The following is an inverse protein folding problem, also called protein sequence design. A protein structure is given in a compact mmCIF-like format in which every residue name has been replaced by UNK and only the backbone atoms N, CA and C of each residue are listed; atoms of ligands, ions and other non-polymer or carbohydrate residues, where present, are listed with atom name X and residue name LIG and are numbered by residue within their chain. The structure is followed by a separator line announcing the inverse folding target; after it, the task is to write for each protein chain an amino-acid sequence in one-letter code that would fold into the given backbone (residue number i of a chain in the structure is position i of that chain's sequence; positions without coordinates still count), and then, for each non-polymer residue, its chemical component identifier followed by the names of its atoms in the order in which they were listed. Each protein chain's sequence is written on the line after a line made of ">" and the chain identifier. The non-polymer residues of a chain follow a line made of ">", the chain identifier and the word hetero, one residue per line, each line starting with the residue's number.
data_IF_477121386769
#
_entry.id   IF_477121386769
#
_cell.length_a   1.000
_cell.length_b   1.000
_cell.length_c   1.000
_cell.angle_alpha   90.00
_cell.angle_beta   90.00
_cell.angle_gamma   90.00
#
_symmetry.space_group_name_H-M   'P 1'
#
loop_
_entity.id
_entity.type
_entity.pdbx_description
1 polymer ?
#
# COMPACT_ATOMS: atom_id res chain seq x y z
N UNK A 1 10.59 20.97 -20.94
CA UNK A 1 11.43 21.15 -20.11
C UNK A 1 12.71 20.79 -19.55
N UNK A 2 12.52 19.62 -19.42
CA UNK A 2 13.39 18.45 -18.86
C UNK A 2 14.51 18.59 -19.96
N UNK A 3 14.11 18.04 -21.43
CA UNK A 3 14.82 18.32 -22.67
C UNK A 3 16.21 19.37 -23.17
N UNK A 4 15.85 20.70 -22.26
CA UNK A 4 16.74 21.61 -22.99
C UNK A 4 17.41 21.69 -21.68
N UNK A 5 17.78 20.67 -20.49
CA UNK A 5 18.70 21.10 -19.57
C UNK A 5 19.88 20.19 -20.15
N UNK A 6 21.15 20.82 -20.14
CA UNK A 6 22.28 20.44 -20.27
C UNK A 6 22.76 18.68 -19.48
N UNK A 7 23.50 17.99 -19.84
CA UNK A 7 23.49 16.51 -19.20
C UNK A 7 24.22 16.38 -18.15
N UNK A 8 25.08 17.24 -17.84
CA UNK A 8 25.79 17.39 -16.80
C UNK A 8 24.82 18.03 -15.38
N UNK A 9 23.84 18.72 -15.82
CA UNK A 9 23.00 19.44 -15.04
C UNK A 9 21.69 18.00 -14.44
N UNK A 10 21.68 17.94 -15.51
CA UNK A 10 20.37 16.07 -15.34
C UNK A 10 21.01 15.26 -14.39
N UNK A 11 22.16 14.97 -14.81
CA UNK A 11 23.01 14.00 -13.63
C UNK A 11 22.90 14.64 -12.37
N UNK A 12 23.80 16.09 -12.35
CA UNK A 12 23.09 16.69 -10.62
C UNK A 12 22.09 16.29 -10.15
N UNK A 13 20.73 17.21 -10.66
CA UNK A 13 19.64 16.62 -10.10
C UNK A 13 19.56 15.69 -9.79
N UNK A 14 19.22 14.85 -10.80
CA UNK A 14 18.84 13.20 -10.64
C UNK A 14 19.78 12.49 -9.54
N UNK A 15 21.03 13.14 -8.47
CA UNK A 15 21.37 12.84 -7.49
C UNK A 15 21.25 13.30 -6.35
N UNK A 16 20.88 14.73 -6.83
CA UNK A 16 21.06 15.42 -5.35
C UNK A 16 19.37 15.69 -4.91
N UNK A 17 18.65 15.55 -5.82
CA UNK A 17 16.87 15.68 -5.29
C UNK A 17 16.75 14.52 -4.02
N UNK A 18 17.08 13.31 -4.56
CA UNK A 18 16.78 11.70 -3.56
C UNK A 18 17.27 12.34 -2.37
N UNK A 19 18.56 12.65 -2.24
CA UNK A 19 19.52 13.18 -1.21
C UNK A 19 18.54 14.10 -0.19
N UNK A 20 18.22 15.25 -0.61
CA UNK A 20 17.58 15.94 -0.33
C UNK A 20 16.20 15.29 0.55
N UNK A 21 15.79 14.84 -0.31
CA UNK A 21 14.15 13.97 0.02
C UNK A 21 14.15 13.33 1.39
N UNK A 22 15.37 12.20 1.25
CA UNK A 22 16.04 11.40 2.17
C UNK A 22 16.45 12.50 3.17
N UNK A 23 17.27 13.07 3.50
CA UNK A 23 17.65 14.36 4.33
C UNK A 23 16.46 14.79 5.19
N UNK A 24 15.45 15.46 4.79
CA UNK A 24 14.50 15.95 4.84
C UNK A 24 13.36 15.65 4.97
N UNK A 25 12.70 14.35 4.20
CA UNK A 25 11.45 14.17 4.53
C UNK A 25 10.35 13.94 5.44
N UNK A 26 11.12 13.99 7.01
CA UNK A 26 10.59 13.89 7.94
C UNK A 26 10.42 15.92 8.55
N UNK A 27 11.05 16.75 7.94
CA UNK A 27 10.92 17.97 8.55
C UNK A 27 10.07 18.66 7.77
N UNK A 28 10.33 18.09 6.74
CA UNK A 28 9.74 19.03 5.02
C UNK A 28 8.32 19.16 5.13
N UNK A 29 7.03 19.82 4.99
CA UNK A 29 5.83 20.10 5.04
C UNK A 29 5.48 18.96 4.37
N UNK A 30 4.80 18.41 4.66
CA UNK A 30 3.69 17.62 3.92
C UNK A 30 3.63 17.78 2.40
N UNK A 31 3.09 18.77 2.07
CA UNK A 31 2.90 19.01 0.73
C UNK A 31 4.28 19.34 -0.09
N UNK A 32 5.17 19.74 0.55
CA UNK A 32 6.55 20.05 -0.16
C UNK A 32 7.26 18.36 -0.52
N UNK A 33 7.37 18.20 0.16
CA UNK A 33 7.89 16.56 0.45
C UNK A 33 7.12 15.67 -0.61
N UNK A 34 5.73 16.20 -0.99
CA UNK A 34 4.78 14.94 -2.03
C UNK A 34 5.41 15.79 -3.62
N UNK A 35 5.18 17.09 -3.51
CA UNK A 35 5.78 17.54 -5.05
C UNK A 35 7.56 17.61 -4.93
N UNK A 36 8.04 17.17 -4.07
CA UNK A 36 9.28 16.86 -4.54
C UNK A 36 9.48 15.31 -4.82
N UNK A 37 8.98 14.04 -4.21
CA UNK A 37 8.44 13.29 -4.71
C UNK A 37 8.19 12.79 -6.08
N UNK A 38 6.72 13.96 -6.37
CA UNK A 38 6.27 13.77 -7.99
C UNK A 38 7.32 14.17 -8.83
N UNK A 39 7.91 15.72 -8.37
CA UNK A 39 9.50 15.73 -9.36
C UNK A 39 10.24 14.88 -9.69
N UNK A 40 10.75 13.92 -8.62
CA UNK A 40 11.39 13.19 -9.06
C UNK A 40 10.91 12.08 -9.59
N UNK A 41 9.54 11.93 -9.63
CA UNK A 41 8.99 10.52 -10.91
C UNK A 41 8.93 10.95 -11.75
N UNK A 42 8.45 12.25 -12.21
CA UNK A 42 8.43 12.77 -13.52
C UNK A 42 9.86 13.19 -14.05
N UNK A 43 11.12 12.90 -13.43
CA UNK A 43 12.52 12.88 -14.03
C UNK A 43 12.63 11.12 -14.03
N UNK A 44 11.75 10.90 -13.59
CA UNK A 44 12.33 9.08 -13.83
C UNK A 44 11.42 8.52 -14.93
N UNK A 45 9.84 9.10 -15.35
CA UNK A 45 9.48 9.00 -16.81
C UNK A 45 9.79 9.30 -17.70
N UNK A 46 10.40 10.42 -17.64
CA UNK A 46 11.76 10.36 -18.90
C UNK A 46 12.97 9.65 -18.63
N UNK A 47 13.76 9.48 -17.97
CA UNK A 47 15.09 8.72 -17.76
C UNK A 47 15.29 7.82 -17.35
N UNK A 48 14.05 6.82 -16.51
CA UNK A 48 14.43 5.38 -16.45
C UNK A 48 13.98 4.63 -17.17
N UNK A 49 14.24 3.54 -17.59
CA UNK A 49 16.19 3.07 -17.09
C UNK A 49 17.20 3.21 -17.51
N UNK A 50 17.40 4.03 -18.67
CA UNK A 50 18.91 4.24 -19.69
C UNK A 50 19.73 5.51 -18.69
N UNK A 51 18.90 6.32 -18.25
CA UNK A 51 19.47 7.41 -17.87
C UNK A 51 19.62 7.47 -16.20
N UNK A 52 18.45 6.82 -15.86
CA UNK A 52 18.16 7.02 -14.11
C UNK A 52 18.11 5.40 -13.55
N UNK A 53 19.00 4.34 -13.90
CA UNK A 53 19.02 3.39 -13.90
C UNK A 53 18.41 2.57 -12.45
N UNK A 54 19.04 3.05 -10.98
CA UNK A 54 18.30 2.74 -9.54
C UNK A 54 17.37 3.80 -9.28
N UNK A 55 16.23 4.45 -10.30
CA UNK A 55 15.23 4.98 -9.85
C UNK A 55 14.25 3.86 -9.29
N UNK A 56 13.55 2.92 -9.58
CA UNK A 56 12.65 1.92 -9.63
C UNK A 56 13.28 1.37 -8.12
N UNK A 57 14.57 0.77 -8.34
CA UNK A 57 15.82 0.18 -7.06
C UNK A 57 15.44 0.83 -5.81
N UNK A 58 15.83 2.42 -5.60
CA UNK A 58 15.83 3.20 -4.73
C UNK A 58 14.32 3.50 -4.22
N UNK A 59 13.12 3.39 -5.00
CA UNK A 59 12.15 3.07 -4.28
C UNK A 59 11.44 1.91 -3.09
N UNK A 60 11.76 0.47 -4.00
CA UNK A 60 11.83 -0.45 -3.46
C UNK A 60 13.13 -0.51 -1.82
N UNK A 61 13.92 -0.20 -2.11
CA UNK A 61 15.08 -0.25 -0.85
C UNK A 61 14.12 0.98 -0.11
N UNK A 62 13.95 1.95 -0.60
CA UNK A 62 13.14 2.75 0.66
C UNK A 62 11.53 2.32 1.44
N UNK A 63 10.94 1.55 0.72
CA UNK A 63 9.70 0.55 1.24
C UNK A 63 10.11 -0.53 2.29
N UNK A 64 10.94 -1.30 2.01
CA UNK A 64 11.72 -2.34 2.85
C UNK A 64 12.33 -1.62 3.99
N UNK A 65 12.67 -0.41 4.16
CA UNK A 65 13.50 0.33 5.59
C UNK A 65 11.89 0.82 6.48
N UNK A 66 12.09 0.49 7.74
CA UNK A 66 10.79 0.85 8.69
C UNK A 66 10.75 2.20 9.06
N UNK A 67 11.80 2.85 9.22
CA UNK A 67 12.18 4.38 9.23
C UNK A 67 11.57 5.20 7.69
N UNK A 68 11.63 4.57 6.40
CA UNK A 68 11.24 4.88 5.18
C UNK A 68 10.29 4.46 4.54
N UNK A 69 9.71 3.74 5.21
CA UNK A 69 8.38 2.68 4.73
C UNK A 69 7.21 3.87 3.86
N UNK A 70 6.96 4.62 4.69
CA UNK A 70 5.96 5.72 4.21
C UNK A 70 6.05 6.37 3.27
N UNK A 71 7.43 7.01 3.14
CA UNK A 71 7.99 7.29 1.79
C UNK A 71 7.91 6.75 0.49
N UNK A 72 8.62 5.60 0.78
CA UNK A 72 8.50 4.83 -0.08
C UNK A 72 7.10 4.22 -1.18
N UNK A 73 6.31 3.89 -0.34
CA UNK A 73 4.88 3.29 -0.45
C UNK A 73 4.55 5.16 -0.95
N UNK A 74 4.43 6.25 -0.84
CA UNK A 74 4.23 7.12 -1.41
C UNK A 74 4.49 7.62 -2.46
N UNK A 75 6.35 7.56 -3.11
CA UNK A 75 6.88 7.34 -3.81
C UNK A 75 6.56 6.06 -5.24
N UNK A 76 6.39 5.24 -4.70
CA UNK A 76 5.55 3.72 -5.43
C UNK A 76 3.96 4.32 -5.88
N UNK A 77 2.91 4.74 -5.10
CA UNK A 77 2.04 5.60 -5.56
C UNK A 77 2.06 6.56 -6.59
N UNK A 78 2.70 7.42 -6.33
CA UNK A 78 2.77 8.62 -7.50
C UNK A 78 3.56 7.61 -8.47
N UNK A 79 4.71 6.97 -8.27
CA UNK A 79 5.39 6.15 -9.83
C UNK A 79 4.08 5.02 -10.87
N UNK A 80 3.19 4.93 -9.62
CA UNK A 80 2.41 3.72 -10.69
C UNK A 80 1.55 5.05 -11.12
N UNK A 81 1.04 5.68 -10.57
CA UNK A 81 0.03 6.95 -11.24
C UNK A 81 0.50 7.48 -12.60
N UNK A 82 1.51 8.18 -12.77
CA UNK A 82 2.56 8.86 -13.49
C UNK A 82 2.96 7.94 -14.64
N UNK A 83 3.71 7.11 -14.23
CA UNK A 83 4.30 5.69 -15.53
C UNK A 83 3.35 4.71 -15.65
N UNK A 84 2.65 4.60 -15.06
CA UNK A 84 1.41 3.55 -15.92
C UNK A 84 -0.03 3.92 -16.41
N UNK A 85 -0.65 5.00 -16.32
CA UNK A 85 -1.39 6.10 -17.05
C UNK A 85 -0.60 7.32 -17.09
N UNK A 86 -0.20 7.83 -17.88
CA UNK A 86 0.63 8.74 -18.24
C UNK A 86 -0.59 9.61 -18.70
N UNK A 87 -0.29 11.03 -18.05
CA UNK A 87 -1.83 11.97 -18.73
C UNK A 87 -1.93 12.49 -20.31
N UNK A 88 -0.64 12.37 -21.05
CA UNK A 88 -0.69 12.49 -22.34
C UNK A 88 0.91 13.14 -23.23
N UNK A 89 1.58 13.58 -22.79
CA UNK A 89 2.89 14.05 -22.99
C UNK A 89 4.05 13.38 -23.67
N UNK A 90 3.69 12.18 -23.56
CA UNK A 90 4.90 11.30 -24.10
C UNK A 90 4.27 10.41 -25.13
N UNK A 91 5.75 9.87 -26.32
CA UNK A 91 5.56 9.39 -27.21
C UNK A 91 4.86 7.74 -26.52
N UNK A 92 4.07 6.95 -27.75
CA UNK A 92 3.56 6.01 -27.79
C UNK A 92 4.52 5.11 -27.01
N UNK A 93 5.88 4.84 -28.20
CA UNK A 93 6.65 3.95 -27.53
C UNK A 93 7.76 4.15 -26.07
N UNK A 94 7.86 5.30 -25.60
CA UNK A 94 8.11 5.34 -24.46
C UNK A 94 7.29 5.15 -23.50
N UNK A 95 5.71 5.12 -23.37
CA UNK A 95 4.10 4.90 -23.09
C UNK A 95 4.36 2.95 -22.55
N UNK A 96 4.55 2.45 -23.65
CA UNK A 96 4.90 1.18 -24.03
C UNK A 96 6.09 0.53 -22.87
N UNK A 97 7.16 1.65 -23.46
CA UNK A 97 7.99 0.74 -22.97
C UNK A 97 7.89 0.81 -20.70
N UNK A 98 7.84 1.97 -20.23
CA UNK A 98 7.45 2.08 -18.97
C UNK A 98 6.44 1.44 -18.53
N UNK A 99 5.37 0.95 -19.18
CA UNK A 99 4.61 -0.24 -18.78
C UNK A 99 5.08 -1.16 -18.40
N UNK A 100 5.99 -2.06 -20.01
CA UNK A 100 6.55 -3.06 -19.98
C UNK A 100 7.58 -3.12 -18.74
N UNK A 101 8.22 -1.76 -18.20
CA UNK A 101 9.15 -1.94 -17.07
C UNK A 101 8.25 -2.47 -15.76
N UNK A 102 7.01 -1.59 -15.60
CA UNK A 102 6.61 -1.90 -14.44
C UNK A 102 5.97 -2.58 -14.46
N UNK A 103 5.52 -3.52 -15.62
CA UNK A 103 5.09 -4.78 -14.94
C UNK A 103 5.96 -6.05 -14.95
N UNK A 104 7.01 -5.43 -15.09
CA UNK A 104 8.04 -6.65 -14.66
C UNK A 104 8.55 -6.63 -13.54
N UNK A 105 8.16 -5.69 -12.85
CA UNK A 105 7.91 -5.39 -11.36
C UNK A 105 6.65 -5.47 -10.14
N UNK A 106 5.89 -6.02 -11.02
CA UNK A 106 4.57 -6.12 -10.40
C UNK A 106 4.49 -7.06 -9.27
N UNK A 107 4.87 -8.00 -9.76
CA UNK A 107 5.30 -9.77 -8.48
C UNK A 107 6.20 -9.06 -7.44
N UNK A 108 7.21 -8.34 -7.55
CA UNK A 108 7.81 -7.64 -6.44
C UNK A 108 7.48 -6.68 -5.72
N UNK A 109 6.62 -5.91 -6.20
CA UNK A 109 5.69 -4.91 -5.60
C UNK A 109 4.74 -5.49 -4.96
N UNK A 110 3.90 -6.48 -5.69
CA UNK A 110 2.84 -6.71 -4.74
C UNK A 110 3.39 -8.02 -3.37
N UNK A 111 4.55 -8.98 -3.46
CA UNK A 111 5.12 -9.49 -2.59
C UNK A 111 5.28 -8.38 -1.10
N UNK A 112 5.90 -6.87 -1.55
CA UNK A 112 6.54 -6.40 -0.87
C UNK A 112 5.14 -6.10 0.11
N UNK A 113 3.94 -5.61 -0.75
CA UNK A 113 2.98 -5.42 -0.06
C UNK A 113 1.91 -5.63 0.62
N UNK A 114 2.26 -7.08 0.13
CA UNK A 114 1.65 -7.96 1.10
C UNK A 114 2.09 -8.36 2.11
N UNK A 115 3.78 -8.50 2.36
CA UNK A 115 4.44 -8.43 3.23
C UNK A 115 4.35 -7.43 4.13
N UNK A 116 4.24 -6.14 3.82
CA UNK A 116 4.14 -5.02 4.97
C UNK A 116 2.96 -5.01 5.90
N UNK A 117 1.54 -5.45 5.20
CA UNK A 117 0.52 -5.74 5.63
C UNK A 117 0.26 -6.76 6.68
N UNK A 118 0.72 -7.78 6.18
CA UNK A 118 0.86 -9.04 6.88
C UNK A 118 1.50 -9.24 8.24
N UNK A 119 2.76 -8.58 8.19
CA UNK A 119 3.65 -8.31 8.82
C UNK A 119 2.79 -7.14 10.15
N UNK A 120 1.98 -6.54 9.82
CA UNK A 120 1.17 -5.35 10.54
C UNK A 120 0.31 -6.81 11.31
N UNK A 121 -0.33 -7.01 10.76
CA UNK A 121 -1.48 -7.75 11.26
C UNK A 121 -0.93 -8.96 11.93
N UNK A 122 0.11 -9.26 11.50
CA UNK A 122 0.31 -10.39 12.74
C UNK A 122 0.91 -10.17 14.68
N UNK A 123 1.72 -8.52 14.27
CA UNK A 123 1.59 -7.75 15.07
C UNK A 123 0.89 -7.76 15.91
N UNK A 124 -0.56 -7.07 15.80
CA UNK A 124 -1.92 -6.73 16.33
C UNK A 124 -2.59 -8.60 16.31
N UNK A 125 -2.63 -8.91 15.75
CA UNK A 125 -3.35 -10.19 15.88
C UNK A 125 -3.10 -11.10 17.08
N UNK A 126 -1.70 -11.13 17.91
CA UNK A 126 -1.38 -12.18 18.60
C UNK A 126 -1.74 -11.96 20.11
N UNK A 127 -2.15 -9.68 20.26
CA UNK A 127 -2.84 -9.82 21.40
C UNK A 127 -3.50 -10.11 22.29
N UNK A 128 -4.27 -11.51 21.87
CA UNK A 128 -5.12 -12.06 21.92
C UNK A 128 -5.08 -13.98 22.67
N UNK A 129 -4.22 -13.64 23.04
CA UNK A 129 -3.51 -15.12 23.51
C UNK A 129 -4.44 -15.62 25.01
N UNK A 130 -5.51 -15.86 24.71
CA UNK A 130 -5.92 -17.49 25.68
C UNK A 130 -5.32 -18.77 25.01
N UNK A 131 -5.52 -19.81 25.68
CA UNK A 131 -5.00 -20.92 25.23
C UNK A 131 -6.05 -21.75 23.96
N UNK A 132 -5.68 -22.65 23.29
CA UNK A 132 -6.89 -23.43 22.27
C UNK A 132 -7.86 -24.04 23.00
N UNK A 133 -8.97 -25.03 22.60
CA UNK A 133 -9.36 -25.97 22.61
C UNK A 133 -9.68 -26.70 21.57
N UNK A 134 -8.98 -28.10 22.11
CA UNK A 134 -9.36 -29.36 21.36
C UNK A 134 -9.98 -29.40 20.05
N UNK A 135 -10.06 -30.65 18.90
CA UNK A 135 -10.45 -30.24 17.77
C UNK A 135 -11.98 -31.37 17.81
N UNK A 136 -12.45 -31.07 16.82
CA UNK A 136 -13.89 -31.99 16.34
C UNK A 136 -13.71 -31.32 14.91
N UNK A 137 -13.90 -32.84 14.19
CA UNK A 137 -14.18 -32.77 12.46
C UNK A 137 -14.97 -32.34 12.42
N UNK A 138 -15.56 -31.63 10.74
CA UNK A 138 -16.56 -32.43 9.84
C UNK A 138 -16.19 -31.70 8.23
N UNK A 139 -16.07 -32.47 7.05
CA UNK A 139 -16.57 -32.68 6.19
C UNK A 139 -16.75 -31.72 4.90
N UNK A 140 -16.39 -31.30 3.73
CA UNK A 140 -16.61 -31.36 2.17
C UNK A 140 -17.06 -29.88 2.10
N UNK A 141 -16.71 -29.06 0.97
CA UNK A 141 -17.11 -28.99 -0.12
C UNK A 141 -16.93 -26.89 -0.54
N UNK A 142 -16.44 -27.40 -1.60
CA UNK A 142 -16.33 -25.46 -2.45
C UNK A 142 -14.47 -24.98 -2.68
N UNK A 143 -14.13 -24.66 -3.32
CA UNK A 143 -12.81 -24.17 -3.70
C UNK A 143 -12.79 -22.84 -3.15
N UNK A 144 -13.84 -22.01 -2.75
CA UNK A 144 -13.84 -20.82 -1.96
C UNK A 144 -13.98 -21.04 -0.47
N UNK A 145 -14.67 -22.16 -0.36
CA UNK A 145 -14.38 -22.69 1.19
C UNK A 145 -12.68 -23.39 1.32
N UNK A 146 -12.20 -24.03 0.66
CA UNK A 146 -10.88 -24.41 0.69
C UNK A 146 -9.70 -23.17 0.99
N UNK A 147 -10.05 -22.08 0.89
CA UNK A 147 -9.18 -20.58 1.34
C UNK A 147 -10.25 -20.64 2.66
N UNK A 148 -11.19 -20.87 3.28
CA UNK A 148 -12.32 -20.13 4.10
C UNK A 148 -11.62 -21.51 5.43
N UNK A 149 -11.59 -22.80 4.47
CA UNK A 149 -11.67 -24.14 5.64
C UNK A 149 -10.31 -24.16 6.30
N UNK A 150 -9.22 -23.17 6.29
CA UNK A 150 -8.09 -23.14 6.45
C UNK A 150 -8.55 -22.95 8.22
N UNK A 151 -8.87 -24.23 9.26
CA UNK A 151 -9.06 -23.22 10.64
C UNK A 151 -8.35 -22.25 11.05
N UNK A 152 -7.98 -21.68 10.53
CA UNK A 152 -6.69 -20.25 10.98
C UNK A 152 -7.31 -19.21 10.29
N UNK A 153 -7.76 -19.77 8.94
CA UNK A 153 -8.60 -18.12 8.23
C UNK A 153 -9.92 -17.88 8.77
N UNK A 154 -10.55 -18.88 9.29
CA UNK A 154 -12.04 -18.72 9.51
C UNK A 154 -12.06 -18.35 11.04
N UNK A 155 -10.93 -19.15 11.68
CA UNK A 155 -10.72 -18.22 13.47
C UNK A 155 -10.59 -16.94 13.30
N UNK A 156 -9.86 -16.57 12.38
CA UNK A 156 -9.46 -15.16 12.11
C UNK A 156 -9.89 -14.13 12.08
N UNK A 157 -10.78 -14.49 10.95
CA UNK A 157 -12.17 -13.92 10.88
C UNK A 157 -13.67 -13.63 11.69
N UNK A 158 -13.16 -14.63 12.74
CA UNK A 158 -14.53 -13.77 13.64
C UNK A 158 -13.13 -13.81 15.03
N UNK A 159 -12.30 -13.25 15.11
CA UNK A 159 -11.33 -12.38 15.81
C UNK A 159 -11.65 -11.18 15.82
N UNK A 160 -11.66 -10.82 17.43
CA UNK A 160 -11.82 -9.36 17.38
C UNK A 160 -11.27 -7.91 16.43
N UNK A 161 -11.53 -6.88 16.05
CA UNK A 161 -10.73 -5.83 15.26
C UNK A 161 -9.65 -5.81 15.32
N UNK A 162 -8.42 -6.05 15.21
CA UNK A 162 -7.35 -5.17 16.41
C UNK A 162 -7.40 -3.60 16.05
N UNK A 163 -7.00 -3.41 17.55
CA UNK A 163 -6.75 -1.67 17.45
C UNK A 163 -5.43 -0.92 16.52
N UNK A 164 -5.13 -0.69 15.66
CA UNK A 164 -4.03 -0.40 15.25
C UNK A 164 -3.25 0.79 15.42
N UNK A 165 -2.40 1.19 16.00
CA UNK A 165 -1.76 2.51 16.25
C UNK A 165 -1.89 3.48 15.27
N UNK A 166 -1.91 4.50 14.84
CA UNK A 166 -1.95 6.09 14.49
C UNK A 166 -0.42 5.53 13.17
N UNK A 167 0.88 5.19 13.15
CA UNK A 167 1.38 5.04 12.48
C UNK A 167 1.48 3.88 11.63
N UNK A 168 0.63 2.78 11.94
CA UNK A 168 1.14 1.39 11.38
C UNK A 168 -0.62 1.49 10.56
N UNK A 169 -1.64 2.54 10.95
CA UNK A 169 -2.49 2.45 10.57
C UNK A 169 -2.39 3.49 8.87
N UNK A 170 -1.53 4.79 8.87
CA UNK A 170 -0.80 5.37 8.26
C UNK A 170 -0.15 4.69 7.03
N UNK A 171 0.54 3.32 7.88
CA UNK A 171 1.30 2.52 6.72
C UNK A 171 0.59 1.82 5.75
N UNK A 172 -0.31 0.82 6.18
CA UNK A 172 -1.48 0.21 5.87
C UNK A 172 -2.38 1.52 4.67
N UNK A 173 -2.78 2.48 5.16
CA UNK A 173 -4.05 2.83 4.42
C UNK A 173 -2.86 3.56 2.74
N UNK A 174 -1.46 3.86 3.62
CA UNK A 174 -0.45 3.83 2.16
C UNK A 174 -0.14 2.46 1.21
N UNK A 175 -0.30 1.24 1.75
CA UNK A 175 -0.29 0.42 0.90
C UNK A 175 -1.30 -0.51 0.37
N UNK A 176 -2.53 0.00 0.81
CA UNK A 176 -3.62 -0.12 0.34
C UNK A 176 -3.71 0.55 -0.79
N UNK A 177 -3.53 2.20 -0.55
CA UNK A 177 -3.84 2.80 -1.71
C UNK A 177 -2.88 2.18 -3.24
N UNK A 178 -1.64 1.97 -2.56
CA UNK A 178 -0.88 1.64 -3.51
C UNK A 178 -1.19 0.35 -4.46
N UNK A 179 -1.86 -0.65 -3.83
CA UNK A 179 -2.45 -2.06 -4.17
C UNK A 179 -3.91 -1.69 -5.25
N UNK A 180 -4.78 -0.98 -4.58
CA UNK A 180 -6.01 0.19 -5.45
C UNK A 180 -5.90 0.48 -7.17
N UNK A 181 -4.42 1.10 -6.76
CA UNK A 181 -4.16 2.09 -7.87
C UNK A 181 -3.28 0.62 -9.27
N UNK A 182 -2.61 0.28 -8.28
CA UNK A 182 -1.60 -1.16 -9.26
C UNK A 182 -3.36 -2.13 -9.76
N UNK A 183 -4.05 -2.47 -9.32
CA UNK A 183 -5.11 -3.13 -9.73
C UNK A 183 -5.65 -2.72 -10.90
N UNK A 184 -5.83 -1.52 -10.73
CA UNK A 184 -6.30 -0.36 -12.29
C UNK A 184 -6.00 -0.88 -13.14
N UNK A 185 -4.72 -1.44 -13.17
CA UNK A 185 -4.16 -1.51 -14.86
C UNK A 185 -3.13 -2.63 -14.89
N UNK A 186 -3.12 -3.25 -13.77
CA UNK A 186 -2.09 -4.96 -13.82
C UNK A 186 -3.20 -6.02 -14.61
N UNK A 187 -2.12 -7.10 -14.97
CA UNK A 187 -3.94 -8.02 -15.79
C UNK A 187 -3.52 -8.82 -13.93
N UNK A 188 -4.65 -8.89 -13.95
CA UNK A 188 -5.14 -9.33 -12.25
C UNK A 188 -4.99 -10.90 -12.51
N UNK A 189 -5.76 -11.55 -13.78
CA UNK A 189 -5.67 -12.88 -13.78
C UNK A 189 -4.37 -13.95 -13.52
N UNK A 190 -3.10 -13.06 -13.20
CA UNK A 190 -1.73 -13.50 -13.81
C UNK A 190 -1.15 -13.24 -12.41
N UNK A 191 -1.74 -11.78 -11.00
CA UNK A 191 -0.90 -11.12 -10.39
C UNK A 191 -1.57 -11.71 -9.00
N UNK A 192 -2.58 -12.02 -8.86
CA UNK A 192 -3.32 -11.95 -7.96
C UNK A 192 -3.19 -13.16 -7.06
N UNK A 193 -2.45 -13.36 -5.62
CA UNK A 193 -2.28 -14.95 -4.76
C UNK A 193 -3.33 -15.00 -4.14
N UNK A 194 -3.48 -16.01 -3.69
CA UNK A 194 -4.13 -16.51 -2.24
C UNK A 194 -3.68 -15.53 -1.56
N UNK A 195 -2.44 -15.38 -0.71
CA UNK A 195 -2.26 -14.65 0.48
C UNK A 195 -2.39 -12.94 0.23
N UNK A 196 -2.27 -12.36 -1.36
CA UNK A 196 -2.56 -11.17 -1.35
C UNK A 196 -4.17 -11.05 -0.95
N UNK A 197 -5.06 -11.70 -1.59
CA UNK A 197 -6.23 -11.69 -1.26
C UNK A 197 -6.69 -11.85 0.18
N UNK A 198 -6.02 -13.04 0.68
CA UNK A 198 -6.02 -13.03 2.39
C UNK A 198 -6.17 -11.90 2.87
N UNK A 199 -5.20 -11.38 2.80
CA UNK A 199 -4.53 -10.00 3.89
C UNK A 199 -5.37 -8.84 3.34
N UNK A 200 -6.11 -8.66 1.75
CA UNK A 200 -6.66 -7.74 1.83
C UNK A 200 -8.26 -7.81 2.37
N UNK A 201 -8.65 -9.27 2.95
CA UNK A 201 -10.05 -9.96 3.48
C UNK A 201 -9.46 -9.11 4.91
N UNK A 202 -8.80 -9.94 5.35
CA UNK A 202 -8.09 -8.93 6.98
C UNK A 202 -8.45 -7.81 7.00
N UNK A 203 -7.99 -6.66 6.16
CA UNK A 203 -8.20 -5.08 6.12
C UNK A 203 -9.45 -4.67 5.90
N UNK A 204 -10.06 -5.21 4.96
CA UNK A 204 -11.67 -4.82 4.97
C UNK A 204 -12.37 -5.06 6.03
N UNK A 205 -12.14 -6.00 7.20
CA UNK A 205 -12.68 -6.36 7.92
C UNK A 205 -12.94 -4.47 9.00
N UNK A 206 -11.82 -3.43 8.99
CA UNK A 206 -12.01 -2.12 10.21
C UNK A 206 -12.77 -1.31 9.01
N UNK A 207 -13.02 -1.41 7.87
CA UNK A 207 -13.80 -0.49 6.81
C UNK A 207 -15.64 -0.95 7.31
N UNK A 208 -15.70 -2.17 7.38
CA UNK A 208 -16.94 -2.66 7.74
C UNK A 208 -17.65 -2.58 9.51
N UNK A 209 -16.93 -2.27 9.95
CA UNK A 209 -17.14 -2.18 11.34
C UNK A 209 -17.10 -0.77 11.76
N UNK A 210 -16.26 0.25 11.35
CA UNK A 210 -16.74 1.79 11.50
C UNK A 210 -18.53 1.90 11.25
N UNK A 211 -18.88 1.34 10.29
CA UNK A 211 -20.18 1.29 10.13
C UNK A 211 -21.56 0.70 11.42
N UNK A 212 -21.20 0.16 11.81
CA UNK A 212 -21.63 -0.80 12.95
C UNK A 212 -21.53 0.58 14.13
N UNK A 213 -20.28 0.71 14.55
CA UNK A 213 -19.99 2.37 15.15
C UNK A 213 -20.85 3.04 15.19
N UNK A 214 -20.78 3.87 13.64
CA UNK A 214 -21.21 4.91 13.39
C UNK A 214 -23.27 4.65 14.14
N UNK A 215 -23.55 3.39 14.07
CA UNK A 215 -25.07 3.20 13.61
C UNK A 215 -25.18 3.54 15.64
N UNK A 216 -24.45 2.99 16.33
CA UNK A 216 -24.39 2.75 17.38
C UNK A 216 -24.17 3.98 18.30
N UNK A 217 -23.16 4.63 18.15
CA UNK A 217 -23.24 6.43 17.99
C UNK A 217 -24.88 7.65 17.89
N UNK A 218 -25.24 7.45 17.00
CA UNK A 218 -26.48 7.63 16.49
C UNK A 218 -27.64 7.44 17.21
N UNK A 219 -27.48 6.13 18.26
CA UNK A 219 -28.79 5.21 18.73
C UNK A 219 -28.72 5.89 20.51
N UNK A 220 -26.86 6.42 20.97
CA UNK A 220 -27.13 6.45 22.15
C UNK A 220 -27.41 8.16 22.68
N UNK A 221 -28.12 9.06 21.89
CA UNK A 221 -28.23 10.15 22.67
C UNK A 221 -29.69 10.83 22.80
N UNK A 222 -30.93 9.37 23.24
CA UNK A 222 -32.24 9.45 23.39
C UNK A 222 -32.40 8.95 25.01
N UNK A 223 -31.52 9.08 25.68
CA UNK A 223 -32.59 8.31 27.04
C UNK A 223 -31.84 8.99 27.90
N UNK A 224 -32.43 10.71 28.49
CA UNK A 224 -32.66 10.80 29.91
C UNK A 224 -33.48 12.16 30.19
N UNK A 225 -34.59 12.22 30.49
CA UNK A 225 -35.41 12.99 30.62
C UNK A 225 -36.68 12.60 31.15
N UNK A 226 -36.25 11.96 32.35
CA UNK A 226 -37.69 12.09 33.27
C UNK A 226 -37.55 11.60 34.85
N UNK A 227 -38.37 12.73 34.93
CA UNK A 227 -38.43 12.87 36.46
C UNK A 227 -37.56 13.06 38.01
N UNK A 228 -37.71 14.70 37.95
CA UNK A 228 -37.62 14.83 39.43
C UNK A 228 -39.32 15.66 39.60
N UNK A 229 -39.21 15.72 41.29
CA UNK A 229 -40.67 15.51 41.62
C UNK A 229 -40.46 17.71 42.10
#
# INVERSE_FOLDING_TARGET
>A
MWLGVPSQDKTEIRSCLPKLLLAHHKTLPYFIRNKLCKVIVDIGRQDWPMFYHDFFTNILQLIQSPVTTPLGLIMLKTTSEELACPWEDLSIARKEELRKLLLEQVQNVLGLLTGILGSIWDKYSVTAATPPPSPTSRESGDLLSSLLQSPRAAKLLNQPIPVLDSENEYVCSLALECLAHLFSWIPLSTSITPSLLTTIFHFARFGCDTRVRKMSSINGSSQNASLSH
#
